data_IF_479640665613
#
_entry.id   IF_479640665613
#
_cell.length_a   1.000
_cell.length_b   1.000
_cell.length_c   1.000
_cell.angle_alpha   90.00
_cell.angle_beta   90.00
_cell.angle_gamma   90.00
#
_symmetry.space_group_name_H-M   'P 1'
#
loop_
_entity.id
_entity.type
_entity.pdbx_description
1 polymer ?
#
# COMPACT_ATOMS: atom_id res chain seq x y z
N UNK A 1 8.34 4.10 24.09
CA UNK A 1 9.14 4.15 22.87
C UNK A 1 7.87 4.03 22.36
N UNK A 2 7.47 4.99 21.03
CA UNK A 2 6.00 4.94 20.41
C UNK A 2 5.87 3.75 19.22
N UNK A 3 5.82 2.63 19.40
CA UNK A 3 5.53 1.66 18.51
C UNK A 3 4.88 1.23 17.60
N UNK A 4 3.86 2.63 17.73
CA UNK A 4 2.47 3.10 16.63
C UNK A 4 3.38 4.15 15.18
N UNK A 5 4.47 4.70 16.07
CA UNK A 5 4.97 5.09 14.54
C UNK A 5 5.75 4.61 14.29
N UNK A 6 6.69 3.68 14.79
CA UNK A 6 7.53 2.25 14.01
C UNK A 6 6.30 1.35 13.14
N UNK A 7 5.34 0.64 13.68
CA UNK A 7 4.04 0.31 12.51
C UNK A 7 4.00 1.12 11.19
N UNK A 8 3.66 2.51 11.51
CA UNK A 8 3.59 3.72 10.49
C UNK A 8 4.36 3.41 9.47
N UNK A 9 5.68 3.57 9.91
CA UNK A 9 7.07 3.93 8.77
C UNK A 9 7.53 2.30 8.30
N UNK A 10 7.00 1.48 8.57
CA UNK A 10 6.96 0.08 8.33
C UNK A 10 6.14 -0.45 7.46
N UNK A 11 4.72 0.27 7.50
CA UNK A 11 3.74 0.52 6.38
C UNK A 11 3.81 0.98 5.05
N UNK A 12 4.29 2.33 5.58
CA UNK A 12 4.97 3.04 4.16
C UNK A 12 5.82 2.77 3.31
N UNK A 13 6.50 2.07 3.82
CA UNK A 13 8.33 1.47 3.01
C UNK A 13 7.47 0.05 1.92
N UNK A 14 6.56 -0.61 2.83
CA UNK A 14 5.77 -1.78 2.17
C UNK A 14 4.93 -1.04 1.14
N UNK A 15 3.96 -0.42 1.24
CA UNK A 15 3.53 0.51 0.04
C UNK A 15 3.82 1.12 -0.80
N UNK A 16 4.91 1.47 -0.39
CA UNK A 16 5.71 1.88 -1.88
C UNK A 16 6.79 0.98 -2.37
N UNK A 17 7.06 -0.50 -1.72
CA UNK A 17 7.53 -1.29 -2.84
C UNK A 17 6.09 -2.14 -3.76
N UNK A 18 5.14 -1.61 -3.02
CA UNK A 18 3.77 -2.34 -3.80
C UNK A 18 3.23 -3.44 -3.20
N UNK A 19 3.32 -3.66 -2.14
CA UNK A 19 2.15 -4.81 -1.17
C UNK A 19 1.14 -4.01 -0.73
N UNK A 20 0.31 -5.22 -0.81
CA UNK A 20 -1.21 -4.91 -0.31
C UNK A 20 -1.54 -4.03 0.59
N UNK A 21 -2.69 -3.44 0.70
CA UNK A 21 -3.10 -3.49 2.81
C UNK A 21 -3.31 -4.24 3.07
N UNK A 22 -4.08 -5.79 2.65
CA UNK A 22 -4.21 -7.04 3.01
C UNK A 22 -2.78 -7.45 4.19
N UNK A 23 -1.49 -7.52 2.72
CA UNK A 23 -0.08 -8.09 3.43
C UNK A 23 0.18 -6.76 4.35
N UNK A 24 0.46 -5.55 4.23
CA UNK A 24 0.98 -4.70 4.94
C UNK A 24 -0.12 -4.75 6.45
N UNK A 25 -1.11 -4.69 6.65
CA UNK A 25 -2.29 -4.99 7.64
C UNK A 25 -1.75 -6.44 8.50
N UNK A 26 -1.17 -7.82 7.38
CA UNK A 26 -0.55 -8.76 8.42
C UNK A 26 0.56 -8.39 9.00
N UNK A 27 1.34 -7.73 8.31
CA UNK A 27 2.51 -7.53 8.53
C UNK A 27 2.70 -6.71 9.97
N UNK A 28 1.74 -6.06 10.03
CA UNK A 28 1.63 -5.10 11.40
C UNK A 28 1.02 -5.89 12.36
N UNK A 29 -0.08 -6.97 12.23
CA UNK A 29 -0.33 -7.96 13.12
C UNK A 29 0.72 -8.61 13.40
N UNK A 30 1.75 -9.22 12.83
CA UNK A 30 2.84 -10.17 13.10
C UNK A 30 4.07 -8.97 14.02
N UNK A 31 4.32 -8.09 13.40
CA UNK A 31 5.24 -7.05 13.82
C UNK A 31 4.95 -6.38 14.94
N UNK A 32 3.59 -5.85 15.63
CA UNK A 32 3.35 -5.21 16.63
C UNK A 32 3.39 -5.81 17.78
N UNK A 33 4.18 -5.19 18.65
CA UNK A 33 4.68 -6.19 20.38
C UNK A 33 3.34 -5.72 20.96
N UNK A 34 2.47 -4.94 20.48
CA UNK A 34 1.13 -4.02 21.83
C UNK A 34 -0.37 -5.09 21.49
N UNK A 35 -0.03 -6.03 20.54
CA UNK A 35 -1.32 -6.91 20.48
C UNK A 35 -1.51 -7.87 21.49
N UNK A 36 -0.63 -8.48 22.12
CA UNK A 36 -0.78 -9.57 23.49
C UNK A 36 -1.51 -8.83 24.47
N UNK A 37 -1.23 -7.53 24.14
CA UNK A 37 -2.44 -6.71 25.63
C UNK A 37 -3.61 -6.05 25.08
N UNK A 38 -4.36 -6.37 23.73
CA UNK A 38 -5.19 -5.85 23.87
C UNK A 38 -6.46 -6.67 23.71
N UNK A 39 -7.91 -6.82 24.04
CA UNK A 39 -8.74 -7.86 24.08
C UNK A 39 -8.74 -8.25 22.56
N UNK A 40 -8.84 -9.45 22.15
CA UNK A 40 -9.36 -10.37 20.70
C UNK A 40 -10.77 -9.05 20.63
N UNK A 41 -10.41 -8.65 19.49
CA UNK A 41 -11.70 -7.49 18.86
C UNK A 41 -11.13 -6.28 18.67
N UNK A 42 -10.52 -5.75 18.86
CA UNK A 42 -10.07 -4.48 18.63
C UNK A 42 -8.26 -4.35 18.04
N UNK A 43 -7.80 -5.45 17.64
CA UNK A 43 -6.37 -5.62 16.95
C UNK A 43 -7.13 -5.34 15.07
N UNK A 44 -8.05 -5.82 14.32
CA UNK A 44 -8.49 -5.47 13.86
C UNK A 44 -9.12 -3.93 13.17
N UNK A 45 -9.22 -3.07 14.08
CA UNK A 45 -9.44 -1.86 14.13
C UNK A 45 -8.32 -1.08 14.09
N UNK A 46 -7.67 -1.18 14.84
CA UNK A 46 -6.03 -0.85 14.69
C UNK A 46 -4.96 -0.82 13.29
N UNK A 47 -5.42 -1.76 13.23
CA UNK A 47 -4.87 -2.21 11.86
C UNK A 47 -5.20 -1.89 10.67
N UNK A 48 -6.88 -1.26 10.66
CA UNK A 48 -7.22 -1.00 9.32
C UNK A 48 -7.06 0.60 9.45
N UNK A 49 -6.90 1.14 10.69
CA UNK A 49 -6.80 2.61 10.96
C UNK A 49 -5.19 3.01 10.52
N UNK A 50 -3.98 1.93 10.84
CA UNK A 50 -2.80 2.30 10.78
C UNK A 50 -2.53 1.97 9.17
N UNK A 51 -3.50 1.12 8.54
CA UNK A 51 -2.93 0.93 6.73
C UNK A 51 -3.81 1.99 6.46
N UNK A 52 -4.87 2.73 6.75
CA UNK A 52 -5.28 3.73 6.17
C UNK A 52 -4.82 4.95 6.46
N UNK A 53 -4.39 5.06 6.92
CA UNK A 53 -3.17 6.40 7.35
C UNK A 53 -1.97 6.12 6.65
N UNK A 54 -1.74 4.94 6.37
CA UNK A 54 -0.08 4.98 5.37
C UNK A 54 -0.86 5.11 4.32
N UNK A 55 -1.98 4.48 3.91
CA UNK A 55 -2.25 4.92 2.27
C UNK A 55 -2.81 5.96 1.90
N UNK A 56 -2.96 7.09 3.11
CA UNK A 56 -2.85 8.73 2.92
C UNK A 56 -1.43 9.34 2.80
N UNK A 57 -0.65 8.55 3.08
CA UNK A 57 1.06 9.23 3.37
C UNK A 57 1.20 9.46 1.79
N UNK A 58 1.69 11.00 1.84
CA UNK A 58 1.86 11.78 0.24
C UNK A 58 2.96 10.99 -0.51
N UNK A 59 3.93 10.46 -0.10
CA UNK A 59 4.53 9.81 -0.79
C UNK A 59 3.99 8.46 -1.37
N UNK A 60 3.42 7.48 -0.74
CA UNK A 60 2.09 6.26 -0.98
C UNK A 60 1.88 6.72 -2.41
N UNK A 61 0.94 8.21 -2.09
CA UNK A 61 -0.08 8.55 -3.42
C UNK A 61 0.44 9.08 -4.44
N UNK A 62 1.18 9.63 -4.18
CA UNK A 62 2.49 10.42 -5.55
C UNK A 62 2.91 8.33 -5.84
N UNK A 63 3.64 8.14 -5.13
CA UNK A 63 3.88 6.34 -5.59
C UNK A 63 2.67 5.88 -6.58
N UNK A 64 1.90 5.68 -6.42
CA UNK A 64 0.57 4.74 -6.93
C UNK A 64 0.14 6.07 -8.24
N UNK A 65 0.14 7.16 -7.91
CA UNK A 65 -0.50 7.89 -9.04
C UNK A 65 0.78 7.82 -10.11
N UNK A 66 1.76 7.54 -9.91
CA UNK A 66 3.14 7.48 -11.01
C UNK A 66 3.13 6.01 -11.53
N UNK A 67 2.58 4.95 -10.56
CA UNK A 67 2.44 3.62 -10.99
C UNK A 67 1.16 3.67 -12.43
N UNK A 68 -0.05 4.20 -11.43
CA UNK A 68 -0.86 4.41 -12.44
C UNK A 68 -0.83 5.17 -14.22
N UNK A 69 -0.02 5.86 -13.83
CA UNK A 69 0.16 7.19 -14.81
C UNK A 69 1.46 6.09 -15.98
N UNK A 70 2.08 5.47 -15.41
CA UNK A 70 2.74 4.79 -16.27
C UNK A 70 2.35 3.64 -16.76
N UNK A 71 1.51 2.68 -16.55
CA UNK A 71 0.55 1.83 -16.63
C UNK A 71 -0.65 2.54 -18.03
N UNK A 72 -0.62 3.18 -17.61
CA UNK A 72 -1.96 3.91 -18.83
C UNK A 72 -0.73 4.84 -20.13
N UNK A 73 0.14 5.01 -19.92
CA UNK A 73 1.29 5.45 -20.81
C UNK A 73 1.73 4.15 -21.60
N UNK A 74 2.20 3.14 -20.46
CA UNK A 74 2.38 1.65 -21.67
C UNK A 74 1.02 0.84 -22.51
N UNK A 75 -0.36 1.45 -22.07
CA UNK A 75 -1.41 1.49 -22.98
C UNK A 75 -1.97 1.69 -23.60
N UNK A 76 -1.41 3.30 -23.51
CA UNK A 76 -1.97 4.01 -25.33
C UNK A 76 -0.86 4.07 -25.76
N UNK A 77 0.92 3.30 -25.31
CA UNK A 77 1.95 3.15 -26.51
C UNK A 77 1.52 1.52 -27.67
N UNK A 78 0.89 0.71 -26.65
CA UNK A 78 0.60 -0.17 -27.76
C UNK A 78 -0.31 -0.13 -28.37
N UNK A 79 -1.52 0.12 -28.44
CA UNK A 79 -2.61 0.20 -28.97
C UNK A 79 -2.33 1.45 -30.43
N UNK A 80 -0.91 2.73 -30.48
CA UNK A 80 -0.34 2.70 -31.28
C UNK A 80 0.51 2.08 -32.68
N UNK A 81 1.08 1.26 -31.66
CA UNK A 81 1.60 -0.29 -32.27
C UNK A 81 1.11 -1.54 -33.31
N UNK A 82 0.09 -1.84 -32.79
CA UNK A 82 -1.58 -2.22 -33.43
C UNK A 82 -1.91 -1.53 -34.27
N UNK A 83 -1.20 -0.88 -34.99
CA UNK A 83 -1.82 -0.46 -36.65
C UNK A 83 -2.67 -1.16 -37.42
N UNK A 84 -3.70 -1.27 -38.05
CA UNK A 84 -4.59 -1.68 -39.15
C UNK A 84 -3.29 -1.96 -39.94
N UNK A 85 -2.96 -3.73 -39.77
CA UNK A 85 -2.94 -3.69 -41.57
C UNK A 85 -3.78 -3.77 -42.54
N UNK A 86 -3.29 -2.78 -43.82
CA UNK A 86 -4.57 -2.60 -44.73
C UNK A 86 -3.16 -3.59 -45.85
N UNK A 87 -4.34 -4.30 -45.51
CA UNK A 87 -4.19 -5.93 -47.09
C UNK A 87 -5.34 -5.55 -48.04
#
# INVERSE_FOLDING_TARGET
MDVSKADYMIGVDMARKGFSPDQIGRAIEQASPELPTRKAGHEADYVARTVKAVFTHPEVVKYQQEQAKEAQQRSSRRERDSGPSLG
#
